data_IF_135620297548
#
_entry.id   IF_135620297548
#
_cell.length_a   1.000
_cell.length_b   1.000
_cell.length_c   1.000
_cell.angle_alpha   90.00
_cell.angle_beta   90.00
_cell.angle_gamma   90.00
#
_symmetry.space_group_name_H-M   'P 1'
#
loop_
_entity.id
_entity.type
_entity.pdbx_description
1 polymer ?
#
# COMPACT_ATOMS: atom_id res chain seq x y z
N UNK A 1 -100.49 28.40 -23.31
CA UNK A 1 -100.10 27.34 -22.77
C UNK A 1 -99.21 27.39 -21.87
N UNK A 2 -99.18 27.87 -20.75
CA UNK A 2 -98.19 27.81 -19.12
C UNK A 2 -97.63 26.25 -19.41
N UNK A 3 -96.41 25.95 -19.26
CA UNK A 3 -96.14 25.11 -18.21
C UNK A 3 -94.65 25.40 -17.59
N UNK A 4 -93.63 25.01 -16.41
CA UNK A 4 -93.25 25.67 -15.74
C UNK A 4 -91.40 25.39 -16.01
N UNK A 5 -91.00 26.34 -15.99
CA UNK A 5 -89.25 26.39 -15.24
C UNK A 5 -89.21 25.25 -14.14
N UNK A 6 -88.07 24.76 -15.15
CA UNK A 6 -86.94 24.08 -13.76
C UNK A 6 -85.47 24.71 -13.82
N UNK A 7 -84.76 24.99 -12.81
CA UNK A 7 -83.73 25.55 -12.73
C UNK A 7 -82.31 24.49 -12.61
N UNK A 8 -81.35 24.79 -13.85
CA UNK A 8 -80.57 23.23 -14.28
C UNK A 8 -79.38 23.67 -12.53
N UNK A 9 -79.09 22.60 -12.33
CA UNK A 9 -77.50 22.15 -11.52
C UNK A 9 -76.47 23.10 -12.07
N UNK A 10 -75.61 24.00 -11.54
CA UNK A 10 -74.36 24.72 -11.63
C UNK A 10 -73.51 23.42 -12.17
N UNK A 11 -72.54 23.58 -13.05
CA UNK A 11 -71.65 22.91 -13.59
C UNK A 11 -70.04 23.50 -12.55
N UNK A 12 -69.92 21.85 -12.11
CA UNK A 12 -68.65 22.10 -11.44
C UNK A 12 -67.55 22.05 -12.53
N UNK A 13 -66.65 23.21 -12.25
CA UNK A 13 -65.66 23.44 -12.67
C UNK A 13 -64.35 22.89 -11.75
N UNK A 14 -63.92 21.84 -12.78
CA UNK A 14 -62.37 21.18 -12.75
C UNK A 14 -61.53 21.92 -12.14
N UNK A 15 -61.13 22.33 -11.37
CA UNK A 15 -59.36 22.96 -11.33
C UNK A 15 -58.70 21.95 -12.12
N UNK A 16 -57.87 22.91 -12.82
CA UNK A 16 -56.40 22.67 -13.24
C UNK A 16 -55.47 22.96 -12.40
N UNK A 17 -54.97 22.07 -11.76
CA UNK A 17 -53.76 22.46 -11.04
C UNK A 17 -52.25 22.61 -12.01
N UNK A 18 -51.84 23.66 -11.87
CA UNK A 18 -50.49 23.64 -12.69
C UNK A 18 -49.46 22.72 -12.16
N UNK A 19 -48.58 21.95 -12.21
CA UNK A 19 -47.62 21.19 -11.62
C UNK A 19 -46.75 22.26 -11.43
N UNK A 20 -46.44 23.09 -10.34
CA UNK A 20 -45.80 23.49 -9.07
C UNK A 20 -44.47 23.27 -8.72
N UNK A 21 -43.35 23.18 -9.49
CA UNK A 21 -41.82 22.74 -8.90
C UNK A 21 -41.60 21.89 -8.02
N UNK A 22 -41.57 20.48 -8.69
CA UNK A 22 -40.47 19.02 -7.75
C UNK A 22 -39.46 19.94 -7.75
N UNK A 23 -38.64 20.22 -6.77
CA UNK A 23 -37.58 19.94 -5.66
C UNK A 23 -36.78 18.82 -6.44
N UNK A 24 -36.06 18.90 -7.35
CA UNK A 24 -34.97 18.23 -7.66
C UNK A 24 -34.34 18.16 -6.84
N UNK A 25 -34.11 17.01 -5.88
CA UNK A 25 -32.99 16.73 -4.75
C UNK A 25 -32.14 15.67 -5.81
N UNK A 26 -31.34 16.11 -6.36
CA UNK A 26 -30.29 15.70 -7.09
C UNK A 26 -29.67 14.63 -5.67
N UNK A 27 -29.90 13.16 -5.97
CA UNK A 27 -29.43 12.04 -4.93
C UNK A 27 -27.96 12.98 -5.21
N UNK A 28 -27.54 13.28 -4.49
CA UNK A 28 -25.43 12.77 -3.81
C UNK A 28 -25.19 11.52 -4.10
N UNK A 29 -24.42 11.35 -4.86
CA UNK A 29 -24.40 9.63 -5.14
C UNK A 29 -23.44 9.37 -3.27
N UNK A 30 -24.48 8.41 -2.64
CA UNK A 30 -23.84 8.51 -1.40
C UNK A 30 -22.48 7.76 -1.52
N UNK A 31 -21.80 8.70 -0.61
CA UNK A 31 -20.76 7.96 -0.47
C UNK A 31 -20.28 6.56 -0.52
N UNK A 32 -19.59 6.40 -1.01
CA UNK A 32 -19.58 4.67 -1.82
C UNK A 32 -19.44 4.05 -0.20
N UNK A 33 -19.94 2.75 -0.01
CA UNK A 33 -20.28 1.77 0.96
C UNK A 33 -18.54 1.92 1.90
N UNK A 34 -18.13 2.56 3.09
CA UNK A 34 -17.39 2.55 3.41
C UNK A 34 -16.99 1.05 3.81
N UNK A 35 -15.71 0.78 3.08
CA UNK A 35 -15.19 -0.73 3.12
C UNK A 35 -15.44 -1.04 4.69
N UNK A 36 -15.88 -2.02 5.65
CA UNK A 36 -15.47 -1.92 7.14
C UNK A 36 -14.87 -2.71 7.13
N UNK A 37 -13.12 -2.42 7.36
CA UNK A 37 -11.64 -3.20 7.58
C UNK A 37 -11.83 -3.58 9.03
N UNK A 38 -11.83 -4.94 9.50
CA UNK A 38 -10.73 -5.31 10.96
C UNK A 38 -10.05 -4.97 11.57
N UNK A 39 -10.18 -4.35 12.86
CA UNK A 39 -8.79 -3.82 13.35
C UNK A 39 -7.52 -4.81 13.39
N UNK A 40 -6.38 -4.24 13.03
CA UNK A 40 -5.34 -5.26 13.46
C UNK A 40 -4.18 -4.32 13.99
N UNK A 41 -3.28 -5.07 14.76
CA UNK A 41 -2.00 -4.58 15.47
C UNK A 41 -1.14 -4.51 14.56
N UNK A 42 -0.35 -3.23 14.45
CA UNK A 42 0.81 -2.80 14.18
C UNK A 42 1.87 -1.71 14.65
N UNK A 43 3.00 -2.60 14.85
CA UNK A 43 3.93 -1.67 15.88
C UNK A 43 4.97 -1.31 14.95
N UNK A 44 5.60 -0.42 15.58
CA UNK A 44 6.91 0.11 14.45
C UNK A 44 8.00 0.65 15.82
N UNK A 45 9.12 0.69 14.69
CA UNK A 45 10.30 1.20 16.22
C UNK A 45 10.51 2.48 15.41
N UNK A 46 11.14 4.00 15.93
CA UNK A 46 11.49 4.61 15.06
C UNK A 46 12.64 5.42 15.78
N UNK A 47 13.71 5.92 15.18
CA UNK A 47 15.06 6.83 15.65
C UNK A 47 14.37 8.13 15.80
N UNK A 48 14.20 9.07 16.53
CA UNK A 48 13.92 10.19 16.73
C UNK A 48 15.00 11.43 16.24
N UNK A 49 14.77 12.59 16.26
CA UNK A 49 15.93 13.12 16.06
C UNK A 49 16.92 13.66 16.55
N UNK A 50 16.31 13.48 18.24
CA UNK A 50 17.15 13.42 19.54
C UNK A 50 18.41 12.67 19.64
N UNK A 51 18.23 11.64 18.93
CA UNK A 51 18.85 9.69 18.83
C UNK A 51 18.25 8.82 19.82
N UNK A 52 17.22 9.20 20.32
CA UNK A 52 15.97 8.30 20.69
C UNK A 52 15.13 7.51 20.22
N UNK A 53 14.55 6.11 20.78
CA UNK A 53 14.40 5.22 20.53
C UNK A 53 12.90 5.53 20.96
N UNK A 54 11.99 5.42 19.99
CA UNK A 54 10.33 5.79 19.71
C UNK A 54 9.86 4.06 19.66
N UNK A 55 8.73 3.36 20.33
CA UNK A 55 8.08 2.47 19.79
C UNK A 55 6.77 3.09 19.33
N UNK A 56 5.96 2.51 18.76
CA UNK A 56 4.99 2.36 18.35
C UNK A 56 4.14 1.03 18.34
N UNK A 57 3.14 0.85 19.32
CA UNK A 57 2.27 -0.19 19.17
C UNK A 57 0.77 0.19 19.04
N UNK A 58 0.09 0.25 17.88
CA UNK A 58 -1.31 0.59 17.95
C UNK A 58 -2.50 -0.37 17.22
N UNK A 59 -3.55 0.07 17.11
CA UNK A 59 -4.47 -0.72 16.41
C UNK A 59 -5.06 0.30 15.42
N UNK A 60 -5.24 -0.33 14.08
CA UNK A 60 -6.02 0.46 12.88
C UNK A 60 -6.29 -0.17 11.74
N UNK A 61 -7.45 0.23 11.17
CA UNK A 61 -7.92 -0.47 10.35
C UNK A 61 -7.17 -1.44 9.22
N UNK A 62 -7.44 -2.10 8.83
CA UNK A 62 -6.78 -3.36 7.92
C UNK A 62 -6.73 -3.06 6.63
N UNK A 63 -6.72 -1.87 6.19
CA UNK A 63 -7.02 -1.02 5.22
C UNK A 63 -5.85 -1.10 4.22
N UNK A 64 -5.73 -1.32 3.06
CA UNK A 64 -4.49 -1.84 2.11
C UNK A 64 -3.55 -0.60 2.81
N UNK A 65 -3.70 1.17 2.66
CA UNK A 65 -2.87 1.47 2.94
C UNK A 65 -1.84 1.70 4.46
N UNK A 66 -2.63 1.01 5.26
CA UNK A 66 -1.92 0.87 6.20
C UNK A 66 -1.13 -0.32 6.29
N UNK A 67 -1.51 -1.55 6.19
CA UNK A 67 -0.78 -2.99 5.79
C UNK A 67 0.32 -2.63 4.38
N UNK A 68 -0.16 -1.98 3.28
CA UNK A 68 1.32 -1.76 2.72
C UNK A 68 2.51 -1.08 3.07
N UNK A 69 2.78 -0.03 4.17
CA UNK A 69 3.46 0.73 4.94
C UNK A 69 3.99 -0.76 5.60
N UNK A 70 3.69 -2.24 6.41
CA UNK A 70 4.01 -2.92 7.11
C UNK A 70 4.71 -4.31 6.72
N UNK A 71 4.28 -4.39 4.76
CA UNK A 71 3.72 -5.61 4.93
C UNK A 71 5.21 -5.86 3.43
N UNK A 72 6.07 -5.97 3.69
CA UNK A 72 6.92 -6.13 2.15
C UNK A 72 7.83 -7.39 1.98
N UNK A 73 8.52 -7.07 3.56
CA UNK A 73 9.71 -8.23 3.96
C UNK A 73 9.24 -8.93 4.67
N UNK A 74 9.27 -10.40 4.51
CA UNK A 74 9.08 -11.42 5.68
C UNK A 74 9.91 -11.71 6.74
N UNK A 75 9.75 -12.37 7.51
CA UNK A 75 10.82 -12.76 8.88
C UNK A 75 12.07 -13.37 7.44
N UNK A 76 12.94 -13.52 8.32
CA UNK A 76 14.03 -13.68 7.62
C UNK A 76 15.02 -13.79 6.54
N UNK A 77 14.42 -12.84 6.35
CA UNK A 77 15.23 -11.54 5.24
C UNK A 77 16.30 -11.08 5.71
N UNK A 78 17.41 -11.52 4.90
CA UNK A 78 18.74 -10.89 4.78
C UNK A 78 18.86 -9.48 4.61
N UNK A 79 19.57 -8.71 4.73
CA UNK A 79 19.54 -7.30 4.64
C UNK A 79 21.08 -6.84 4.61
N UNK A 80 21.48 -6.52 3.54
CA UNK A 80 23.40 -5.92 3.74
C UNK A 80 23.01 -4.72 4.58
N UNK A 81 23.88 -4.99 5.57
CA UNK A 81 24.40 -3.76 6.32
C UNK A 81 26.18 -3.20 6.28
N UNK A 82 26.33 -2.11 6.96
CA UNK A 82 27.73 -1.73 6.86
C UNK A 82 28.44 -2.47 7.50
N UNK A 83 28.30 -3.51 8.63
CA UNK A 83 28.50 -4.40 9.66
C UNK A 83 28.50 -5.81 9.30
N UNK A 84 27.70 -5.60 8.20
CA UNK A 84 27.46 -7.20 7.27
C UNK A 84 26.28 -7.67 7.18
N UNK A 85 25.76 -8.94 6.94
CA UNK A 85 23.73 -9.05 6.55
C UNK A 85 23.83 -9.65 8.16
N UNK A 86 22.58 -8.42 7.83
CA UNK A 86 21.51 -8.73 9.19
C UNK A 86 20.07 -9.35 8.74
N UNK A 87 19.43 -10.01 9.78
CA UNK A 87 18.15 -10.56 9.57
C UNK A 87 17.06 -9.76 9.43
N UNK A 88 16.24 -9.14 8.91
CA UNK A 88 15.20 -7.99 8.95
C UNK A 88 14.48 -7.83 10.95
N UNK A 89 14.64 -9.25 10.98
CA UNK A 89 13.54 -9.41 12.75
C UNK A 89 14.97 -8.32 13.81
N UNK A 90 15.82 -8.77 13.06
CA UNK A 90 17.55 -7.81 14.27
C UNK A 90 17.64 -6.56 13.96
N UNK A 91 17.09 -5.92 12.77
CA UNK A 91 17.34 -4.75 12.56
C UNK A 91 17.08 -3.30 13.54
N UNK A 92 17.75 -2.53 14.17
CA UNK A 92 17.14 -1.40 14.90
C UNK A 92 17.18 -0.38 14.18
N UNK A 93 16.55 1.01 14.25
CA UNK A 93 16.60 2.39 13.48
C UNK A 93 18.04 2.59 14.20
N UNK A 94 18.93 3.26 13.50
CA UNK A 94 20.14 3.55 13.89
C UNK A 94 21.24 2.78 12.80
N UNK A 95 20.54 1.55 12.30
CA UNK A 95 21.60 1.12 11.91
C UNK A 95 21.62 1.08 10.44
N UNK A 96 23.11 1.39 9.66
CA UNK A 96 23.36 1.59 8.16
C UNK A 96 23.32 0.52 7.53
N UNK A 97 22.60 0.79 6.73
CA UNK A 97 22.03 -0.48 5.82
C UNK A 97 22.48 0.42 4.43
N UNK A 98 22.85 -0.98 3.07
CA UNK A 98 23.54 -0.67 2.24
C UNK A 98 22.22 -0.49 0.74
N UNK A 99 22.37 0.81 0.92
CA UNK A 99 21.18 1.64 -0.40
C UNK A 99 22.26 1.45 -1.98
N UNK A 100 20.93 1.21 -2.82
CA UNK A 100 21.59 1.49 -4.05
C UNK A 100 22.09 3.10 -4.79
N UNK A 101 21.14 3.54 -4.54
CA UNK A 101 21.15 5.19 -4.96
C UNK A 101 22.13 6.07 -4.18
N UNK A 102 22.33 4.89 -2.65
CA UNK A 102 22.92 6.52 -1.63
C UNK A 102 23.87 6.45 -0.85
N UNK A 103 24.49 4.59 -1.01
CA UNK A 103 25.35 3.76 -0.29
C UNK A 103 24.66 3.62 0.97
N UNK A 104 25.45 3.26 2.26
CA UNK A 104 25.27 3.20 4.23
C UNK A 104 24.13 4.02 4.29
N UNK A 105 22.80 4.24 4.48
CA UNK A 105 21.86 5.01 4.96
C UNK A 105 21.37 4.26 6.61
N UNK A 106 20.94 5.49 7.29
CA UNK A 106 21.02 4.79 8.58
C UNK A 106 19.36 4.91 8.69
N UNK A 107 19.20 3.89 8.88
CA UNK A 107 17.59 3.31 9.51
C UNK A 107 16.80 4.25 10.20
N UNK A 108 15.56 4.85 9.49
CA UNK A 108 15.04 5.32 10.35
C UNK A 108 13.73 5.03 11.33
N UNK A 109 13.29 4.20 10.66
CA UNK A 109 11.95 3.46 10.97
C UNK A 109 12.10 2.16 10.72
N UNK A 110 11.41 1.55 11.05
CA UNK A 110 10.65 -0.31 10.96
C UNK A 110 9.74 -0.40 11.58
N UNK A 111 8.91 -0.54 10.72
CA UNK A 111 7.21 -1.59 11.01
C UNK A 111 7.49 -2.57 10.67
N UNK A 112 6.38 -3.49 11.64
CA UNK A 112 6.07 -4.90 11.35
C UNK A 112 4.56 -5.42 11.38
N UNK A 113 4.09 -6.14 10.75
CA UNK A 113 2.44 -6.59 11.45
C UNK A 113 2.75 -7.87 11.49
N UNK A 114 2.27 -9.17 12.26
CA UNK A 114 1.99 -10.35 11.80
C UNK A 114 0.67 -10.63 10.97
N UNK A 115 1.09 -11.48 10.04
CA UNK A 115 0.03 -12.08 9.30
C UNK A 115 -0.62 -13.60 9.77
N UNK A 116 -1.47 -13.50 10.50
CA UNK A 116 -2.10 -14.73 10.84
C UNK A 116 -2.75 -15.48 9.71
N UNK A 117 -2.94 -17.07 9.63
CA UNK A 117 -3.43 -18.01 9.00
C UNK A 117 -5.05 -17.91 9.26
N UNK A 118 -5.40 -17.23 7.89
CA UNK A 118 -6.81 -17.00 7.48
C UNK A 118 -7.47 -15.74 7.72
N UNK A 119 -7.06 -15.17 8.46
CA UNK A 119 -6.97 -13.51 8.54
C UNK A 119 -6.76 -12.80 7.56
N UNK A 120 -7.69 -12.27 7.24
CA UNK A 120 -7.43 -11.19 5.48
C UNK A 120 -6.75 -10.48 5.77
N UNK A 121 -6.05 -10.10 4.47
CA UNK A 121 -5.00 -8.73 4.02
C UNK A 121 -5.56 -8.08 3.33
N UNK A 122 -6.01 -6.78 3.90
CA UNK A 122 -7.40 -6.17 3.06
C UNK A 122 -8.46 -7.03 3.24
N UNK A 123 -8.87 -7.53 2.22
CA UNK A 123 -10.36 -7.89 1.19
C UNK A 123 -9.78 -9.21 0.82
N UNK A 124 -8.45 -9.86 0.77
CA UNK A 124 -7.55 -11.34 0.49
C UNK A 124 -7.26 -11.76 1.29
N UNK A 125 -7.25 -13.28 1.11
CA UNK A 125 -6.15 -13.97 2.22
C UNK A 125 -5.10 -13.62 2.21
N UNK A 126 -4.37 -14.18 3.22
CA UNK A 126 -2.59 -13.61 3.48
C UNK A 126 -1.92 -14.40 2.27
N UNK A 127 -0.79 -13.97 1.66
CA UNK A 127 -0.56 -14.23 0.62
C UNK A 127 1.41 -14.10 1.14
N UNK A 128 2.31 -14.92 0.86
CA UNK A 128 3.42 -14.45 0.60
C UNK A 128 4.19 -14.88 -1.07
N UNK A 129 5.08 -14.51 -0.96
CA UNK A 129 6.05 -14.68 -2.53
C UNK A 129 6.56 -15.66 -1.85
N UNK A 130 7.85 -16.77 -2.24
CA UNK A 130 8.91 -17.27 -2.17
C UNK A 130 9.60 -16.70 -4.05
N UNK A 131 10.92 -16.54 -3.47
CA UNK A 131 11.77 -16.30 -4.61
C UNK A 131 12.95 -17.64 -4.20
N UNK A 132 12.67 -19.04 -4.95
CA UNK A 132 14.13 -19.68 -4.69
C UNK A 132 15.80 -19.24 -5.25
N UNK A 133 16.58 -19.72 -4.26
CA UNK A 133 17.72 -19.11 -4.92
C UNK A 133 18.16 -19.29 -6.47
N UNK A 134 19.14 -18.24 -6.92
CA UNK A 134 19.54 -17.85 -8.13
C UNK A 134 18.07 -17.68 -8.98
N UNK A 135 17.44 -17.31 -8.95
CA UNK A 135 15.97 -17.63 -9.70
C UNK A 135 15.73 -16.25 -10.33
N UNK A 136 16.88 -15.23 -10.18
CA UNK A 136 17.44 -13.90 -10.75
C UNK A 136 18.33 -13.76 -11.14
N UNK A 137 19.11 -14.80 -11.33
CA UNK A 137 20.68 -15.11 -11.70
C UNK A 137 21.14 -15.57 -10.77
N UNK A 138 22.50 -15.71 -10.80
CA UNK A 138 23.53 -16.33 -9.76
C UNK A 138 24.10 -15.44 -8.52
N UNK A 139 23.73 -15.64 -7.26
CA UNK A 139 23.57 -15.04 -5.79
C UNK A 139 22.15 -14.11 -5.64
N UNK A 140 21.18 -14.29 -6.45
CA UNK A 140 19.67 -13.34 -6.53
C UNK A 140 18.89 -14.46 -6.69
N UNK A 141 18.03 -14.50 -5.37
CA UNK A 141 18.48 -14.18 -3.95
C UNK A 141 19.86 -15.53 -3.52
N UNK A 142 20.65 -15.21 -2.82
CA UNK A 142 20.99 -16.21 -1.59
C UNK A 142 20.49 -15.86 -0.15
N UNK A 143 20.09 -16.67 0.76
CA UNK A 143 19.60 -17.93 0.52
C UNK A 143 18.33 -17.45 -0.36
N UNK A 144 16.99 -18.59 -0.53
CA UNK A 144 15.58 -18.09 -0.70
C UNK A 144 15.26 -16.83 0.03
N UNK A 145 13.98 -16.17 -0.49
CA UNK A 145 13.92 -14.82 0.04
C UNK A 145 12.18 -14.84 0.08
N UNK A 146 11.89 -14.70 0.72
CA UNK A 146 10.61 -14.41 1.24
C UNK A 146 9.71 -13.23 1.00
N UNK A 147 9.36 -12.61 0.34
CA UNK A 147 8.55 -11.49 0.36
C UNK A 147 6.88 -11.19 0.71
N UNK A 148 5.76 -10.73 1.17
CA UNK A 148 5.05 -10.26 1.35
C UNK A 148 4.65 -9.25 0.49
N UNK A 149 3.23 -9.20 -0.33
CA UNK A 149 2.29 -8.54 -1.27
C UNK A 149 2.74 -7.12 -1.93
N UNK A 150 3.27 -6.30 -0.83
CA UNK A 150 3.08 -4.89 -1.05
C UNK A 150 4.80 -4.86 -1.09
N UNK A 151 5.53 -6.22 -1.06
CA UNK A 151 7.24 -5.77 -1.89
C UNK A 151 7.07 -5.50 -3.53
N UNK A 152 7.99 -4.26 -4.04
CA UNK A 152 8.40 -3.88 -5.02
C UNK A 152 9.87 -4.27 -5.39
N UNK A 153 9.95 -5.04 -6.22
CA UNK A 153 11.08 -5.11 -7.01
C UNK A 153 11.91 -4.60 -7.77
N UNK A 154 13.27 -3.74 -7.81
CA UNK A 154 13.47 -3.34 -8.86
C UNK A 154 14.26 -3.55 -10.55
N UNK A 155 12.93 -3.62 -11.33
CA UNK A 155 13.16 -4.34 -12.42
C UNK A 155 13.73 -3.61 -13.50
N UNK A 156 15.00 -4.09 -14.30
CA UNK A 156 15.31 -4.32 -15.59
C UNK A 156 14.81 -4.48 -16.45
N UNK A 157 14.32 -3.35 -17.72
CA UNK A 157 14.20 -3.40 -19.06
C UNK A 157 13.88 -2.57 -19.87
N UNK A 158 14.96 -2.64 -20.65
CA UNK A 158 14.91 -1.29 -22.00
C UNK A 158 13.86 -0.50 -22.63
N UNK A 159 12.39 -1.42 -22.41
CA UNK A 159 11.26 -0.89 -23.15
C UNK A 159 10.55 -0.31 -21.73
N UNK A 160 10.77 -0.22 -20.82
CA UNK A 160 10.58 0.95 -19.43
C UNK A 160 10.65 2.15 -19.95
N UNK A 161 11.51 3.02 -20.97
CA UNK A 161 11.90 4.14 -21.01
C UNK A 161 10.52 5.00 -22.31
N UNK A 162 9.56 4.11 -22.77
CA UNK A 162 8.83 4.29 -23.56
C UNK A 162 7.15 4.59 -22.37
N UNK A 163 7.48 3.78 -21.16
CA UNK A 163 6.55 3.59 -20.54
C UNK A 163 6.51 4.75 -19.05
N UNK A 164 8.37 4.67 -18.53
CA UNK A 164 8.28 5.23 -17.45
C UNK A 164 9.19 6.44 -17.59
N UNK A 165 9.92 6.56 -19.06
CA UNK A 165 11.31 7.35 -19.51
C UNK A 165 12.36 7.06 -18.39
N UNK A 166 12.60 5.84 -18.01
CA UNK A 166 13.51 5.20 -16.76
C UNK A 166 14.11 3.85 -17.80
N UNK A 167 15.03 2.95 -17.37
CA UNK A 167 15.57 1.97 -17.86
C UNK A 167 15.09 0.79 -16.65
N UNK A 168 14.78 1.76 -15.34
CA UNK A 168 14.59 0.65 -14.48
C UNK A 168 12.96 1.30 -13.69
N UNK A 169 12.10 0.43 -12.91
CA UNK A 169 10.82 0.60 -12.24
C UNK A 169 10.70 -0.45 -10.82
N UNK A 170 9.58 0.24 -9.99
CA UNK A 170 9.93 -0.38 -8.75
C UNK A 170 8.38 -1.23 -9.31
N UNK A 171 8.67 -2.90 -9.86
CA UNK A 171 7.50 -3.60 -9.85
C UNK A 171 6.83 -4.39 -8.58
N UNK A 172 5.59 -4.13 -8.46
CA UNK A 172 5.18 -4.69 -7.24
C UNK A 172 5.24 -6.59 -7.73
N UNK A 173 5.86 -7.26 -6.15
CA UNK A 173 5.92 -8.79 -5.86
C UNK A 173 4.78 -9.64 -7.07
N UNK A 174 3.06 -9.71 -6.63
CA UNK A 174 2.47 -10.07 -7.50
C UNK A 174 2.49 -10.06 -8.91
N UNK A 175 2.98 -8.87 -9.82
CA UNK A 175 3.45 -9.16 -11.18
C UNK A 175 4.28 -10.04 -11.55
N UNK A 176 5.31 -10.55 -10.46
CA UNK A 176 6.10 -11.80 -11.05
C UNK A 176 6.12 -12.69 -10.80
N UNK A 177 4.97 -13.27 -10.47
CA UNK A 177 4.08 -14.80 -10.02
C UNK A 177 4.31 -15.40 -11.23
N UNK A 178 4.71 -16.33 -11.58
CA UNK A 178 5.01 -17.62 -12.40
C UNK A 178 4.89 -18.73 -12.65
N UNK A 179 5.00 -19.14 -10.60
CA UNK A 179 5.08 -20.87 -10.40
C UNK A 179 6.00 -21.30 -10.50
N UNK A 180 7.30 -20.81 -10.46
CA UNK A 180 8.82 -21.13 -10.46
C UNK A 180 9.44 -20.23 -9.92
N UNK A 181 9.81 -19.01 -10.65
CA UNK A 181 11.25 -18.21 -10.30
C UNK A 181 10.04 -17.32 -8.73
N UNK A 182 9.06 -17.48 -9.00
CA UNK A 182 8.08 -16.53 -7.82
C UNK A 182 6.74 -17.09 -7.49
N UNK A 183 6.89 -17.68 -6.44
CA UNK A 183 6.27 -19.05 -6.09
C UNK A 183 5.35 -18.43 -5.29
N UNK A 184 3.83 -18.35 -5.64
CA UNK A 184 2.81 -17.47 -4.21
C UNK A 184 2.61 -19.16 -3.37
N UNK A 185 2.79 -18.54 -2.31
CA UNK A 185 2.63 -19.46 -0.97
C UNK A 185 1.54 -18.89 0.32
N UNK A 186 0.87 -19.82 0.77
CA UNK A 186 -0.10 -19.51 1.98
C UNK A 186 0.70 -19.72 3.06
N UNK A 187 0.94 -18.76 4.09
CA UNK A 187 1.38 -18.82 5.37
C UNK A 187 0.48 -19.97 5.99
N UNK A 188 1.50 -20.92 6.77
CA UNK A 188 1.12 -22.24 7.56
C UNK A 188 1.10 -22.00 8.80
N UNK A 189 1.86 -21.06 9.04
CA UNK A 189 1.52 -20.03 10.56
C UNK A 189 1.50 -18.84 10.26
N UNK A 190 1.45 -18.11 12.04
CA UNK A 190 2.13 -17.03 11.83
C UNK A 190 3.32 -16.27 11.18
N UNK A 191 3.60 -14.91 10.61
CA UNK A 191 4.09 -14.74 10.23
C UNK A 191 4.84 -13.52 9.90
N UNK A 192 5.39 -13.22 10.97
CA UNK A 192 5.52 -11.60 10.73
C UNK A 192 6.66 -10.77 9.70
N UNK A 193 5.80 -9.88 9.41
CA UNK A 193 6.39 -8.93 8.05
C UNK A 193 6.55 -7.51 8.36
N UNK A 194 7.78 -6.87 7.34
CA UNK A 194 8.35 -5.80 8.36
C UNK A 194 8.68 -4.98 6.56
N UNK A 195 8.36 -3.42 7.41
CA UNK A 195 8.89 -2.81 5.82
C UNK A 195 9.93 -1.75 6.28
N UNK A 196 11.07 -1.16 5.86
CA UNK A 196 11.65 -0.10 6.55
C UNK A 196 12.00 1.10 5.92
N UNK A 197 11.82 2.28 6.74
CA UNK A 197 12.15 3.49 6.04
C UNK A 197 13.24 4.84 6.63
N UNK A 198 13.17 5.42 5.66
CA UNK A 198 14.71 6.48 5.44
C UNK A 198 14.40 7.45 5.96
N UNK A 199 15.31 8.57 5.24
CA UNK A 199 15.51 10.09 5.28
C UNK A 199 14.77 10.21 4.07
N UNK A 200 15.37 9.83 2.80
CA UNK A 200 14.72 9.79 1.38
C UNK A 200 14.13 8.21 1.10
N UNK A 201 13.64 8.41 -0.21
CA UNK A 201 13.46 6.48 -0.84
C UNK A 201 14.66 6.64 -0.72
N UNK A 202 14.81 4.87 -0.82
CA UNK A 202 15.86 4.18 -1.48
C UNK A 202 15.85 2.96 -1.64
N UNK A 203 16.56 1.97 -2.36
CA UNK A 203 16.50 1.10 -3.09
C UNK A 203 17.16 0.14 -2.00
N UNK A 204 17.02 -1.22 -1.40
CA UNK A 204 17.86 -1.62 -0.26
C UNK A 204 18.20 -3.26 -1.24
N UNK A 205 19.09 -3.59 -0.40
CA UNK A 205 19.81 -5.11 -1.17
C UNK A 205 19.41 -6.07 0.07
N UNK A 206 18.41 -7.11 -0.33
CA UNK A 206 17.43 -7.91 0.34
C UNK A 206 17.80 -9.37 -0.21
N UNK A 207 18.75 -10.23 0.49
CA UNK A 207 19.40 -11.44 -0.28
C UNK A 207 19.80 -11.36 -2.05
N UNK A 208 20.32 -9.85 -2.06
CA UNK A 208 20.78 -10.11 -2.91
C UNK A 208 19.98 -9.29 -4.10
N UNK A 209 19.01 -9.13 -3.93
CA UNK A 209 17.66 -8.52 -4.50
C UNK A 209 17.33 -7.03 -4.38
N UNK A 210 17.27 -6.13 -5.36
CA UNK A 210 16.71 -4.75 -5.10
C UNK A 210 15.44 -4.53 -4.69
N UNK A 211 15.40 -4.16 -3.15
CA UNK A 211 14.00 -4.03 -3.43
C UNK A 211 13.60 -2.33 -2.96
N UNK A 212 12.85 -2.10 -2.50
CA UNK A 212 11.96 -0.81 -2.57
C UNK A 212 12.37 -0.88 -0.86
N UNK A 213 12.32 0.53 -0.62
CA UNK A 213 11.84 1.31 0.96
C UNK A 213 10.74 1.36 0.94
N UNK A 214 10.41 1.57 2.22
CA UNK A 214 9.01 2.14 2.44
C UNK A 214 8.74 3.81 2.17
N UNK A 215 7.78 3.79 0.69
CA UNK A 215 6.94 5.65 0.78
C UNK A 215 5.68 5.26 0.76
N UNK A 216 4.81 6.01 1.00
CA UNK A 216 3.34 5.71 0.94
C UNK A 216 2.76 6.39 -0.07
N UNK A 217 3.85 6.92 -1.26
CA UNK A 217 3.61 7.62 -2.74
C UNK A 217 2.52 8.65 -2.71
N UNK A 218 2.49 9.12 -3.45
CA UNK A 218 1.82 10.44 -3.94
C UNK A 218 0.45 11.02 -3.29
N UNK A 219 -0.45 9.71 -3.68
CA UNK A 219 -2.02 9.59 -3.14
C UNK A 219 -2.48 9.84 -2.10
N UNK A 220 -1.67 9.92 -1.16
CA UNK A 220 -1.80 8.66 0.43
C UNK A 220 -3.18 9.67 0.79
N UNK A 221 -3.20 10.85 1.19
CA UNK A 221 -3.93 12.05 1.56
C UNK A 221 -5.56 11.74 0.98
N UNK A 222 -5.97 11.38 -0.92
CA UNK A 222 -6.83 11.19 -1.16
C UNK A 222 -7.32 9.73 -1.14
N UNK A 223 -6.57 8.70 -0.46
CA UNK A 223 -6.94 7.26 -0.24
C UNK A 223 -7.33 7.32 1.22
N UNK A 224 -7.22 7.89 2.29
CA UNK A 224 -7.59 7.53 3.73
C UNK A 224 -8.08 8.79 4.29
N UNK A 225 -8.25 9.71 3.38
CA UNK A 225 -8.82 11.64 3.96
C UNK A 225 -7.86 11.74 5.57
N UNK A 226 -8.44 12.67 5.76
CA UNK A 226 -7.99 13.67 7.10
C UNK A 226 -7.84 13.06 8.26
N UNK A 227 -8.83 11.89 8.91
CA UNK A 227 -8.58 11.49 9.88
C UNK A 227 -7.80 10.24 9.87
N UNK A 228 -7.91 9.44 8.98
CA UNK A 228 -6.76 8.36 8.68
C UNK A 228 -5.44 8.71 8.10
N UNK A 229 -5.47 10.00 7.83
CA UNK A 229 -3.80 10.32 7.31
C UNK A 229 -3.33 10.61 8.62
N UNK A 230 -4.29 11.51 9.69
CA UNK A 230 -3.75 11.91 11.47
C UNK A 230 -3.15 10.17 12.20
N UNK A 231 -3.99 9.30 11.96
CA UNK A 231 -3.66 7.70 12.47
C UNK A 231 -2.59 7.20 11.61
N UNK A 232 -2.24 7.25 9.97
CA UNK A 232 -1.27 6.91 9.68
C UNK A 232 -0.08 7.38 10.26
N UNK A 233 -0.04 8.66 9.95
CA UNK A 233 1.26 9.70 10.47
C UNK A 233 1.80 9.29 11.92
N UNK A 234 0.53 9.00 12.70
CA UNK A 234 0.98 8.76 14.20
C UNK A 234 1.73 7.18 13.89
N UNK A 235 2.28 6.58 13.27
CA UNK A 235 3.28 5.69 13.14
C UNK A 235 4.27 6.19 13.08
N UNK A 236 4.93 6.97 12.41
CA UNK A 236 6.10 7.82 12.16
C UNK A 236 6.12 8.74 12.81
N UNK A 237 6.47 8.65 14.42
CA UNK A 237 6.49 10.24 15.22
C UNK A 237 8.16 10.97 14.91
N UNK A 238 8.99 10.35 13.70
CA UNK A 238 10.31 10.78 13.22
C UNK A 238 10.25 11.86 12.44
N UNK A 239 8.83 11.74 11.55
CA UNK A 239 8.23 12.90 10.98
C UNK A 239 7.06 14.01 10.91
N UNK A 240 6.80 14.32 10.39
CA UNK A 240 5.86 15.84 10.84
C UNK A 240 4.95 15.91 10.04
N UNK A 241 5.46 15.42 8.31
CA UNK A 241 4.33 15.50 7.03
C UNK A 241 4.60 15.00 6.05
N UNK A 242 3.80 14.36 5.36
CA UNK A 242 4.17 13.64 3.86
C UNK A 242 4.90 13.86 3.25
N UNK A 243 5.53 14.96 3.19
CA UNK A 243 6.74 15.61 2.07
C UNK A 243 7.55 14.97 2.99
N UNK A 244 8.04 14.66 3.90
CA UNK A 244 9.12 14.12 5.00
C UNK A 244 9.79 12.89 4.13
N UNK A 245 9.19 12.19 3.72
CA UNK A 245 9.06 10.51 3.04
C UNK A 245 10.34 11.11 1.65
N UNK A 246 9.95 12.18 1.06
CA UNK A 246 10.76 12.64 0.08
C UNK A 246 10.53 12.35 -1.29
N UNK A 247 11.03 12.61 -2.27
CA UNK A 247 10.38 12.13 -4.24
C UNK A 247 10.54 10.15 -4.11
N UNK A 248 9.98 10.38 -5.19
CA UNK A 248 10.19 8.73 -5.37
C UNK A 248 11.49 8.40 -5.80
N UNK A 249 12.67 7.98 -5.21
CA UNK A 249 14.06 7.57 -5.65
C UNK A 249 13.87 6.56 -7.04
N UNK A 250 12.89 5.79 -7.83
CA UNK A 250 12.70 5.29 -9.21
C UNK A 250 10.95 5.00 -9.22
N UNK A 251 10.48 4.89 -10.69
CA UNK A 251 9.17 5.18 -11.24
C UNK A 251 8.30 3.80 -10.39
N UNK A 252 7.48 4.15 -10.01
CA UNK A 252 6.07 2.75 -9.71
C UNK A 252 5.72 2.41 -10.78
N UNK A 253 5.88 0.99 -11.33
CA UNK A 253 4.72 0.16 -11.74
C UNK A 253 3.33 -0.36 -11.26
N UNK A 254 2.46 -0.77 -11.69
CA UNK A 254 1.27 -1.31 -11.28
C UNK A 254 1.54 -2.87 -11.99
N UNK A 255 0.58 -3.54 -11.74
CA UNK A 255 1.06 -5.10 -12.07
C UNK A 255 0.39 -4.90 -13.85
N UNK A 256 -0.42 -4.05 -14.00
CA UNK A 256 -1.44 -4.41 -15.34
C UNK A 256 -0.34 -3.69 -16.58
N UNK A 257 0.74 -2.42 -16.12
CA UNK A 257 1.68 -1.78 -17.20
C UNK A 257 2.88 -2.58 -16.93
N UNK A 258 3.26 -3.36 -15.90
CA UNK A 258 4.27 -4.39 -15.90
C UNK A 258 4.00 -5.51 -17.28
N UNK A 259 2.72 -6.32 -16.93
CA UNK A 259 2.15 -7.54 -18.05
C UNK A 259 2.34 -6.64 -19.63
N UNK A 260 1.99 -5.43 -19.70
CA UNK A 260 2.05 -4.73 -21.11
C UNK A 260 3.43 -4.47 -21.40
N UNK A 261 4.39 -4.21 -20.54
CA UNK A 261 5.84 -4.64 -21.00
C UNK A 261 6.36 -5.55 -21.28
N UNK A 262 6.22 -6.99 -20.89
CA UNK A 262 6.35 -8.02 -20.82
C UNK A 262 5.95 -8.98 -22.35
N UNK A 263 4.35 -8.66 -22.50
CA UNK A 263 3.63 -8.99 -23.55
C UNK A 263 4.36 -8.66 -25.27
N UNK A 264 4.44 -7.54 -25.02
CA UNK A 264 5.08 -7.38 -26.45
C UNK A 264 6.55 -7.93 -26.80
#
# INVERSE_FOLDING_TARGET
>A
MTYPHRPGLPAVARSVTQPGQGAWTARRPGAAPQANFPMRRFEALSLLPDNSLAEVIKRAPAHPVFENAFCALARGTIIATEDGPVAVEDLMPGTRIETRDAGYQPLLWIGTITLVPGQQLGQTPPRLFRIPVDSFGPQRPMPDLMLAPHARLLHRNARLREIVQDDAALTPIPAFEDGMSVIRVAPASPVSTYHLAFRDHHILRANGIEIESFHPGPDLVQRIGPDGLRLFMSFFPHLETVADFGPLCAPRLSAEEYDAVTAA
#
